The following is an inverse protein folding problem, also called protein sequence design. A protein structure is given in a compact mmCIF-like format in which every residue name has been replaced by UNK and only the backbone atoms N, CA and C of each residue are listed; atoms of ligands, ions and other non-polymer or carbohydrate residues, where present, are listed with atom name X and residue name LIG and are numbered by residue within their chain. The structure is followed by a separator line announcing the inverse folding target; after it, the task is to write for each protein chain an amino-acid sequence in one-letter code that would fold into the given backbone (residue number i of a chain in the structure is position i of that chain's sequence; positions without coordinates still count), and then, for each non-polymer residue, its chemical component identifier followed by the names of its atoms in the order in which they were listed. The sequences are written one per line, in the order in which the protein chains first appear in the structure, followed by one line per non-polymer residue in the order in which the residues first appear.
data_IF_058134643745
#
_entry.id   IF_058134643745
#
_cell.length_a   1.000
_cell.length_b   1.000
_cell.length_c   1.000
_cell.angle_alpha   90.00
_cell.angle_beta   90.00
_cell.angle_gamma   90.00
#
_symmetry.space_group_name_H-M   'P 1'
#
loop_
_entity.id
_entity.type
_entity.pdbx_description
1 polymer ?
#
# COMPACT_ATOMS: atom_id res chain seq x y z
N UNK A 1 24.78 13.94 -14.14
CA UNK A 1 23.24 14.35 -13.22
C UNK A 1 23.07 12.84 -12.47
N UNK A 2 22.95 13.04 -11.12
CA UNK A 2 22.64 11.73 -10.26
C UNK A 2 21.20 11.62 -10.68
N UNK A 3 20.46 10.55 -11.07
CA UNK A 3 19.42 9.83 -11.11
C UNK A 3 19.25 9.69 -9.91
N UNK A 4 17.38 10.73 -8.93
CA UNK A 4 17.20 10.48 -7.71
C UNK A 4 16.76 8.81 -7.45
N UNK A 5 16.75 8.04 -5.95
CA UNK A 5 16.41 7.10 -5.64
C UNK A 5 14.90 7.14 -5.79
N UNK A 6 14.46 6.08 -6.30
CA UNK A 6 12.60 5.77 -6.10
C UNK A 6 12.71 5.94 -4.65
N UNK A 7 11.48 6.21 -4.23
CA UNK A 7 10.99 6.60 -3.17
C UNK A 7 8.91 7.04 -3.14
N UNK A 8 9.05 5.47 -2.09
CA UNK A 8 7.26 5.66 -2.32
C UNK A 8 7.05 6.47 -0.95
N UNK A 9 6.18 7.34 -1.33
CA UNK A 9 5.85 8.40 -0.43
C UNK A 9 4.48 8.21 0.52
N UNK A 10 3.38 7.59 -0.28
CA UNK A 10 2.29 7.64 0.21
C UNK A 10 1.52 6.64 -0.75
N UNK A 11 0.76 5.86 0.23
CA UNK A 11 -0.20 4.81 -0.65
C UNK A 11 -1.72 5.49 0.02
N UNK A 12 -2.85 5.33 -1.04
CA UNK A 12 -4.39 6.11 -1.20
C UNK A 12 -5.10 5.04 -1.98
N UNK A 13 -6.39 4.70 -1.07
CA UNK A 13 -7.26 3.95 -1.54
C UNK A 13 -8.56 5.06 -1.54
N UNK A 14 -9.22 5.18 -2.38
CA UNK A 14 -10.40 6.09 -2.32
C UNK A 14 -11.61 4.81 -3.18
N UNK A 15 -13.14 5.17 -2.49
CA UNK A 15 -14.09 4.36 -2.59
C UNK A 15 -14.99 5.41 -3.05
N UNK A 16 -15.33 6.81 -4.11
CA UNK A 16 -16.08 6.62 -4.35
C UNK A 16 -17.52 6.25 -4.41
N UNK A 17 -18.39 7.12 -2.96
CA UNK A 17 -20.22 6.60 -3.38
C UNK A 17 -20.84 7.68 -3.75
N UNK A 18 -22.58 7.53 -3.85
CA UNK A 18 -22.97 8.70 -3.74
C UNK A 18 -23.20 9.85 -2.62
N UNK A 19 -22.73 8.89 -1.48
CA UNK A 19 -23.41 9.89 -0.45
C UNK A 19 -22.02 10.34 0.30
N UNK A 20 -21.03 9.50 0.27
CA UNK A 20 -19.19 10.31 0.43
C UNK A 20 -18.26 9.27 0.09
N UNK A 21 -17.14 10.12 0.13
CA UNK A 21 -15.70 9.23 -0.32
C UNK A 21 -15.05 8.29 0.41
N UNK A 22 -14.81 7.15 0.87
CA UNK A 22 -14.49 6.16 2.09
C UNK A 22 -12.89 5.92 0.91
N UNK A 23 -12.13 5.43 2.49
CA UNK A 23 -11.00 4.93 1.87
C UNK A 23 -9.89 4.41 3.29
N UNK A 24 -8.57 4.49 2.16
CA UNK A 24 -7.70 4.26 3.49
C UNK A 24 -6.49 5.11 2.85
N UNK A 25 -6.01 6.03 3.74
CA UNK A 25 -4.46 6.71 3.22
C UNK A 25 -3.19 6.62 4.33
N UNK A 26 -2.28 6.20 3.88
CA UNK A 26 -0.58 6.07 4.58
C UNK A 26 0.48 6.85 3.86
N UNK A 27 1.13 7.21 4.74
CA UNK A 27 2.40 7.73 4.66
C UNK A 27 3.61 6.68 4.80
N UNK A 28 4.81 6.79 3.97
CA UNK A 28 5.86 6.32 4.18
C UNK A 28 7.22 7.09 4.66
N UNK A 29 7.79 6.95 5.70
CA UNK A 29 9.00 7.10 5.67
C UNK A 29 10.36 6.76 4.81
N UNK A 30 11.20 7.29 4.98
CA UNK A 30 12.33 7.18 4.74
C UNK A 30 13.70 6.33 5.72
N UNK A 31 13.72 4.69 4.99
CA UNK A 31 14.02 3.70 5.38
C UNK A 31 12.98 2.60 5.88
N UNK A 32 13.11 2.09 7.41
CA UNK A 32 12.19 1.18 7.26
C UNK A 32 11.00 1.49 8.03
N UNK A 33 9.96 1.00 7.16
CA UNK A 33 8.80 1.23 7.54
C UNK A 33 8.03 0.07 7.94
N UNK A 34 7.41 0.08 9.54
CA UNK A 34 7.02 -1.26 9.89
C UNK A 34 5.41 -1.13 9.94
N UNK A 35 4.32 -2.26 9.40
CA UNK A 35 3.15 -2.44 9.28
C UNK A 35 2.58 -3.45 10.25
N UNK A 36 1.94 -3.09 11.11
CA UNK A 36 1.10 -3.99 12.94
C UNK A 36 0.39 -3.61 12.58
N UNK A 37 -0.67 -4.88 13.11
CA UNK A 37 -1.84 -4.78 13.14
C UNK A 37 -2.17 -6.28 13.82
N UNK A 38 -3.44 -6.58 14.13
CA UNK A 38 -4.03 -8.01 14.38
C UNK A 38 -4.50 -8.45 13.57
N UNK A 39 -4.63 -9.86 13.19
CA UNK A 39 -5.19 -10.73 12.39
C UNK A 39 -6.23 -10.08 11.67
N UNK A 40 -6.79 -10.01 10.47
CA UNK A 40 -7.74 -9.55 10.11
C UNK A 40 -7.93 -7.37 10.12
N UNK A 41 -6.77 -7.47 10.32
CA UNK A 41 -6.93 -5.97 10.68
C UNK A 41 -6.16 -5.17 8.88
N UNK A 42 -6.28 -5.85 7.88
CA UNK A 42 -5.86 -5.29 6.59
C UNK A 42 -4.41 -5.26 6.07
N UNK A 43 -3.72 -5.61 6.83
CA UNK A 43 -2.05 -5.47 6.54
C UNK A 43 -1.81 -5.92 5.55
N UNK A 44 -2.33 -7.65 5.12
CA UNK A 44 -1.84 -8.20 3.59
C UNK A 44 -2.77 -7.83 2.58
N UNK A 45 -3.86 -7.08 3.13
CA UNK A 45 -5.11 -6.38 2.13
C UNK A 45 -3.49 -4.94 1.60
N UNK A 46 -3.30 -4.13 2.44
CA UNK A 46 -2.55 -2.96 2.19
C UNK A 46 -1.25 -3.27 1.42
N UNK A 47 -0.35 -4.95 1.85
CA UNK A 47 0.82 -4.93 0.93
C UNK A 47 0.27 -5.58 -0.67
N UNK A 48 -0.90 -6.07 -0.63
CA UNK A 48 -1.59 -6.76 -1.91
C UNK A 48 -1.97 -5.67 -2.82
N UNK A 49 -2.54 -4.38 -2.24
CA UNK A 49 -3.32 -2.86 -3.23
C UNK A 49 -2.13 -2.34 -3.86
N UNK A 50 -0.90 -1.99 -3.08
CA UNK A 50 0.36 -1.82 -3.50
C UNK A 50 1.04 -2.39 -4.18
N UNK A 51 0.93 -3.45 -3.96
CA UNK A 51 1.31 -4.91 -5.54
C UNK A 51 0.73 -4.51 -6.45
N UNK A 52 -0.61 -4.24 -6.25
CA UNK A 52 -1.58 -4.52 -7.24
C UNK A 52 -1.02 -3.31 -8.09
N UNK A 53 -1.33 -2.31 -7.56
CA UNK A 53 -0.55 -0.69 -8.28
C UNK A 53 0.23 -0.55 -8.62
N UNK A 54 0.97 -1.41 -9.08
CA UNK A 54 2.24 -1.02 -9.95
C UNK A 54 2.34 -2.30 -10.87
N UNK A 55 1.49 -2.70 -11.04
CA UNK A 55 1.15 -3.95 -12.08
C UNK A 55 1.85 -5.32 -11.65
N UNK A 56 1.73 -5.83 -10.83
CA UNK A 56 3.27 -6.78 -10.04
C UNK A 56 2.18 -8.09 -9.66
N UNK A 57 0.84 -8.34 -9.49
CA UNK A 57 -0.27 -8.97 -9.27
C UNK A 57 0.13 -10.19 -9.35
N UNK A 58 0.77 -11.02 -10.52
CA UNK A 58 2.07 -12.57 -9.56
C UNK A 58 2.26 -12.46 -8.33
N UNK A 59 3.05 -11.40 -8.03
CA UNK A 59 4.34 -11.28 -6.22
C UNK A 59 3.28 -11.90 -5.51
N UNK A 60 1.72 -11.62 -5.34
CA UNK A 60 0.92 -11.31 -4.56
C UNK A 60 0.99 -12.31 -4.31
N UNK A 61 0.70 -13.75 -5.28
CA UNK A 61 0.54 -15.37 -4.81
C UNK A 61 1.89 -15.97 -3.70
N UNK A 62 2.96 -14.94 -3.86
CA UNK A 62 3.86 -15.41 -3.14
C UNK A 62 4.51 -14.52 -1.78
N UNK A 63 3.70 -13.54 -1.46
CA UNK A 63 3.37 -12.84 0.09
C UNK A 63 2.37 -13.85 0.95
N UNK A 64 2.91 -14.56 1.74
CA UNK A 64 2.28 -15.10 2.75
C UNK A 64 2.65 -14.03 4.16
N UNK A 65 1.74 -12.31 4.25
CA UNK A 65 1.81 -11.34 5.20
C UNK A 65 0.48 -11.80 6.55
#
# INVERSE_FOLDING_TARGET
MELGQLRFKRFKIVVQTTDSDYGFDCRFEDGLNIIRGDNSSGKSTLINSIIYSIGMEELSTYLKV
#
